data_IF_110812353347
#
_entry.id   IF_110812353347
#
_cell.length_a   1.000
_cell.length_b   1.000
_cell.length_c   1.000
_cell.angle_alpha   90.00
_cell.angle_beta   90.00
_cell.angle_gamma   90.00
#
_symmetry.space_group_name_H-M   'P 1'
#
loop_
_entity.id
_entity.type
_entity.pdbx_description
1 polymer ?
#
# COMPACT_ATOMS: atom_id res chain seq x y z
N UNK A 1 -0.61 -2.25 21.72
CA UNK A 1 0.27 -0.84 21.14
C UNK A 1 0.66 -0.94 19.70
N UNK A 2 1.54 -1.94 19.64
CA UNK A 2 2.31 -2.02 18.55
C UNK A 2 1.14 -2.33 16.93
N UNK A 3 0.17 -3.59 17.61
CA UNK A 3 -0.81 -3.63 16.08
C UNK A 3 -2.00 -1.82 15.79
N UNK A 4 -1.93 -1.52 16.99
CA UNK A 4 -2.78 0.12 16.45
C UNK A 4 -2.41 0.85 16.16
N UNK A 5 -1.06 1.39 16.19
CA UNK A 5 -0.31 1.73 15.64
C UNK A 5 0.41 1.28 13.96
N UNK A 6 0.09 0.19 13.55
CA UNK A 6 1.01 -0.57 12.23
C UNK A 6 -0.71 -0.12 11.78
N UNK A 7 -1.73 -0.42 12.62
CA UNK A 7 -3.39 0.03 11.70
C UNK A 7 -3.31 1.76 11.37
N UNK A 8 -3.06 2.29 12.28
CA UNK A 8 -2.96 3.97 12.10
C UNK A 8 -2.06 4.31 11.40
N UNK A 9 -0.41 3.69 11.19
CA UNK A 9 0.21 3.67 10.30
C UNK A 9 -0.21 3.68 8.81
N UNK A 10 -0.84 2.66 8.44
CA UNK A 10 -1.45 2.21 7.17
C UNK A 10 -2.20 2.70 6.72
N UNK A 11 -3.61 3.10 7.78
CA UNK A 11 -4.54 4.08 7.53
C UNK A 11 -4.41 5.34 6.65
N UNK A 12 -2.87 6.26 7.56
CA UNK A 12 -3.12 7.60 6.84
C UNK A 12 -1.55 7.08 5.59
N UNK A 13 -1.13 5.81 5.45
CA UNK A 13 -0.39 5.46 4.17
C UNK A 13 -1.86 5.55 3.30
N UNK A 14 -2.52 4.88 3.56
CA UNK A 14 -3.57 5.06 2.31
C UNK A 14 -4.44 6.24 1.88
N UNK A 15 -4.60 6.90 2.84
CA UNK A 15 -5.34 8.71 3.34
C UNK A 15 -4.17 9.62 1.91
N UNK A 16 -3.12 9.11 2.26
CA UNK A 16 -1.89 9.89 1.51
C UNK A 16 -1.66 9.43 0.14
N UNK A 17 -1.93 8.17 -0.02
CA UNK A 17 -1.72 7.31 -1.39
C UNK A 17 -2.88 8.03 -2.23
N UNK A 18 -4.31 7.87 -1.86
CA UNK A 18 -5.46 8.61 -2.40
C UNK A 18 -5.58 9.67 -2.58
N UNK A 19 -5.00 11.06 -2.03
CA UNK A 19 -4.54 12.33 -1.96
C UNK A 19 -3.82 12.24 -3.13
N UNK A 20 -2.64 11.90 -3.45
CA UNK A 20 -1.57 11.62 -4.29
C UNK A 20 -2.30 11.35 -5.41
N UNK A 21 -3.06 10.01 -5.68
CA UNK A 21 -3.74 9.52 -7.23
C UNK A 21 -4.69 10.59 -7.33
N UNK A 22 -5.61 11.00 -6.16
CA UNK A 22 -6.43 12.22 -6.63
C UNK A 22 -5.85 13.42 -7.47
N UNK A 23 -4.87 14.10 -7.08
CA UNK A 23 -3.94 15.06 -7.69
C UNK A 23 -3.47 14.70 -9.25
N UNK A 24 -2.92 13.47 -9.33
CA UNK A 24 -2.60 12.76 -10.56
C UNK A 24 -3.59 12.99 -11.74
N UNK A 25 -5.24 12.30 -10.86
CA UNK A 25 -6.04 12.46 -11.44
C UNK A 25 -6.66 13.42 -12.00
N UNK A 26 -6.80 14.44 -10.85
CA UNK A 26 -7.68 16.08 -11.03
C UNK A 26 -6.62 17.19 -11.89
N UNK A 27 -5.31 16.53 -11.56
CA UNK A 27 -4.62 17.96 -11.97
C UNK A 27 -3.03 17.29 -12.43
N UNK A 28 -2.62 16.34 -13.91
CA UNK A 28 -1.59 15.45 -13.22
C UNK A 28 -0.21 16.57 -13.59
N UNK A 29 -0.34 18.15 -14.09
CA UNK A 29 1.01 18.26 -13.96
C UNK A 29 1.49 18.87 -12.82
N UNK A 30 0.47 19.57 -11.99
CA UNK A 30 0.85 19.78 -10.19
C UNK A 30 1.15 18.57 -9.90
N UNK A 31 0.49 17.20 -10.07
CA UNK A 31 1.07 16.01 -9.62
C UNK A 31 2.63 15.76 -10.41
N UNK A 32 2.92 15.79 -10.53
CA UNK A 32 4.10 15.44 -11.52
C UNK A 32 5.58 16.33 -10.85
N UNK A 33 4.91 17.19 -11.43
CA UNK A 33 6.17 18.84 -10.75
C UNK A 33 6.33 18.36 -8.83
N UNK A 34 5.23 18.09 -8.43
CA UNK A 34 5.26 17.24 -7.01
C UNK A 34 6.47 16.48 -6.53
N UNK A 35 6.86 15.67 -7.63
CA UNK A 35 8.23 14.88 -7.69
C UNK A 35 9.16 15.17 -8.18
N UNK A 36 9.08 16.17 -8.83
CA UNK A 36 10.51 17.23 -9.57
C UNK A 36 10.29 16.74 -10.85
N UNK A 37 9.40 16.21 -11.55
CA UNK A 37 8.87 16.22 -12.94
C UNK A 37 8.55 16.99 -13.86
N UNK A 38 9.18 18.16 -14.33
CA UNK A 38 9.09 19.24 -14.94
C UNK A 38 8.03 18.76 -16.41
N UNK A 39 6.85 18.63 -16.99
CA UNK A 39 6.08 18.61 -18.39
C UNK A 39 6.29 19.90 -19.16
N UNK A 40 7.05 19.50 -20.03
CA UNK A 40 6.72 20.50 -21.26
C UNK A 40 5.05 21.74 -21.51
N UNK A 41 5.13 22.62 -21.47
CA UNK A 41 3.69 23.33 -21.56
C UNK A 41 2.80 22.62 -22.70
N UNK A 42 3.21 22.06 -23.98
CA UNK A 42 2.55 22.10 -25.09
C UNK A 42 2.59 20.41 -25.70
N UNK A 43 1.68 19.85 -25.71
CA UNK A 43 1.71 18.39 -26.50
C UNK A 43 2.02 17.38 -25.66
N UNK A 44 1.86 17.25 -24.20
CA UNK A 44 2.19 16.30 -22.87
C UNK A 44 0.64 15.45 -22.98
N UNK A 45 0.90 14.33 -23.11
CA UNK A 45 0.17 13.22 -22.83
C UNK A 45 -0.18 12.54 -21.36
N UNK A 46 -1.11 12.53 -20.54
CA UNK A 46 -0.91 12.70 -19.35
C UNK A 46 -1.46 10.93 -19.09
N UNK A 47 -1.92 10.28 -19.94
CA UNK A 47 -1.90 8.81 -19.93
C UNK A 47 -1.82 8.10 -18.70
N UNK A 48 -0.07 8.09 -18.60
CA UNK A 48 0.35 7.19 -17.78
C UNK A 48 0.60 8.25 -16.46
N UNK A 49 0.23 9.54 -16.58
CA UNK A 49 -0.40 9.88 -14.86
C UNK A 49 -1.95 9.76 -14.69
N UNK A 50 -2.42 9.15 -15.26
CA UNK A 50 -3.72 9.00 -14.68
C UNK A 50 -3.85 7.40 -14.00
N UNK A 51 -2.85 6.19 -15.35
CA UNK A 51 -2.56 5.54 -14.66
C UNK A 51 -2.53 5.43 -13.20
N UNK A 52 -1.15 6.12 -12.80
CA UNK A 52 -0.56 6.18 -11.94
C UNK A 52 -1.67 6.33 -10.84
N UNK A 53 -2.39 7.59 -10.77
CA UNK A 53 -3.13 7.90 -10.10
C UNK A 53 -4.42 7.49 -9.58
N UNK A 54 -5.09 6.65 -10.51
CA UNK A 54 -5.78 5.25 -10.19
C UNK A 54 -5.48 4.27 -9.39
N UNK A 55 -4.57 3.79 -9.74
CA UNK A 55 -3.41 2.75 -9.40
C UNK A 55 -3.19 3.61 -7.39
N UNK A 56 -2.84 4.61 -7.47
CA UNK A 56 -2.41 5.03 -6.13
C UNK A 56 -3.93 5.40 -5.12
N UNK A 57 -5.13 5.77 -5.74
CA UNK A 57 -5.89 5.55 -5.17
C UNK A 57 -6.55 4.50 -5.06
N UNK A 58 -6.70 3.48 -5.74
CA UNK A 58 -7.07 2.41 -5.83
C UNK A 58 -6.65 1.17 -4.83
N UNK A 59 -4.93 1.48 -4.83
CA UNK A 59 -4.51 0.81 -3.28
C UNK A 59 -4.44 1.79 -2.17
N UNK A 60 -4.20 3.40 -2.02
CA UNK A 60 -4.81 3.76 -1.12
C UNK A 60 -6.24 3.44 -0.27
N UNK A 61 -7.41 3.21 -1.02
CA UNK A 61 -8.59 2.40 -0.67
C UNK A 61 -8.57 1.40 -0.08
N UNK A 62 -7.77 0.33 -0.64
CA UNK A 62 -7.68 -1.16 -0.37
C UNK A 62 -6.75 -1.10 1.47
N UNK A 63 -5.76 0.12 1.57
CA UNK A 63 -4.97 0.51 2.99
C UNK A 63 -6.19 0.45 4.00
N UNK A 64 -7.22 1.70 3.58
CA UNK A 64 -7.86 2.67 4.35
C UNK A 64 -8.98 1.60 4.99
N UNK A 65 -9.68 0.88 3.82
CA UNK A 65 -10.46 -0.28 4.05
C UNK A 65 -10.25 -1.26 5.29
N UNK A 66 -9.11 -1.88 4.70
CA UNK A 66 -8.35 -3.43 5.71
C UNK A 66 -7.84 -2.62 6.92
N UNK A 67 -7.38 -1.47 6.99
CA UNK A 67 -6.99 -1.19 8.39
C UNK A 67 -8.11 -0.59 9.40
N UNK A 68 -9.49 0.22 8.44
CA UNK A 68 -10.46 0.50 9.12
C UNK A 68 -11.29 -0.66 10.18
N UNK A 69 -11.52 -1.45 8.79
CA UNK A 69 -12.19 -2.63 9.49
C UNK A 69 -11.04 -3.59 10.15
N UNK A 70 -9.89 -3.69 10.90
CA UNK A 70 -9.08 -3.73 11.61
C UNK A 70 -8.74 -5.79 11.41
N UNK A 71 -8.14 -5.80 9.74
CA UNK A 71 -8.13 -6.96 8.92
C UNK A 71 -6.84 -7.45 9.25
N UNK A 72 -6.04 -7.36 9.87
CA UNK A 72 -4.88 -7.44 10.15
C UNK A 72 -3.86 -8.21 9.05
N UNK A 73 -4.56 -9.38 8.56
CA UNK A 73 -3.93 -10.53 7.37
C UNK A 73 -4.33 -10.27 5.96
N UNK A 74 -5.19 -9.44 5.59
CA UNK A 74 -5.53 -9.28 4.17
C UNK A 74 -4.55 -7.71 4.32
N UNK A 75 -4.94 -6.64 5.38
CA UNK A 75 -3.97 -5.51 5.22
C UNK A 75 -2.24 -5.50 4.60
N UNK A 76 -1.60 -6.95 5.89
CA UNK A 76 -0.21 -7.28 5.71
C UNK A 76 0.05 -7.82 4.16
N UNK A 77 -1.34 -8.46 3.62
CA UNK A 77 -0.83 -8.82 2.39
C UNK A 77 -1.03 -7.57 1.24
N UNK A 78 -1.99 -6.77 1.30
CA UNK A 78 -2.13 -5.16 0.60
C UNK A 78 -0.80 -4.51 0.39
N UNK A 79 0.10 -4.75 1.60
CA UNK A 79 1.00 -3.74 2.07
C UNK A 79 2.42 -4.62 1.13
N UNK A 80 2.38 -5.58 1.45
CA UNK A 80 3.41 -6.86 0.82
C UNK A 80 3.11 -7.17 -0.43
N UNK A 81 2.15 -7.03 -1.25
CA UNK A 81 2.21 -7.13 -2.61
C UNK A 81 2.23 -6.10 -3.42
N UNK A 82 1.49 -4.69 -2.72
CA UNK A 82 1.48 -3.48 -2.76
C UNK A 82 2.67 -2.80 -3.14
N UNK A 83 3.69 -2.86 -2.12
CA UNK A 83 5.37 -3.08 -2.35
C UNK A 83 6.00 -3.22 -3.71
N UNK A 84 5.50 -4.22 -4.49
CA UNK A 84 5.99 -4.27 -5.60
C UNK A 84 5.70 -3.09 -6.69
N UNK A 85 4.66 -2.54 -6.63
CA UNK A 85 4.00 -1.01 -7.22
C UNK A 85 5.26 -0.42 -7.24
N UNK A 86 5.81 0.59 -6.22
CA UNK A 86 7.01 1.42 -6.13
C UNK A 86 8.45 0.34 -6.16
N UNK A 87 8.56 -0.92 -5.97
CA UNK A 87 9.54 -1.25 -6.34
C UNK A 87 9.95 -1.64 -8.14
N UNK A 88 8.99 -1.80 -8.82
CA UNK A 88 9.10 -1.84 -10.35
C UNK A 88 9.25 0.02 -10.38
N UNK A 89 8.50 0.28 -10.36
CA UNK A 89 8.19 1.90 -10.58
C UNK A 89 9.83 2.29 -10.15
N UNK A 90 10.38 2.40 -9.43
CA UNK A 90 12.00 2.61 -9.04
C UNK A 90 13.07 1.93 -10.26
N UNK A 91 12.59 0.65 -10.42
CA UNK A 91 13.71 -0.29 -10.91
C UNK A 91 13.49 0.77 -13.00
N UNK A 92 12.09 1.06 -13.11
CA UNK A 92 11.94 2.05 -14.91
C UNK A 92 12.47 3.62 -14.66
N UNK A 93 12.67 4.19 -13.10
CA UNK A 93 13.38 5.41 -12.59
C UNK A 93 14.59 5.24 -12.94
N UNK A 94 15.09 4.19 -12.15
CA UNK A 94 16.75 3.82 -12.27
C UNK A 94 17.81 3.34 -13.77
N UNK A 95 16.38 2.78 -14.51
CA UNK A 95 16.88 2.59 -15.90
C UNK A 95 16.78 3.61 -16.92
N UNK A 96 16.26 4.83 -16.52
CA UNK A 96 16.53 6.05 -17.53
C UNK A 96 17.42 6.81 -17.19
N UNK A 97 18.45 7.38 -18.36
CA UNK A 97 19.10 8.60 -18.58
C UNK A 97 19.08 9.52 -17.17
N UNK A 98 18.13 10.00 -17.27
CA UNK A 98 17.68 11.18 -16.31
C UNK A 98 17.55 11.04 -15.01
N UNK A 99 17.71 9.59 -14.59
CA UNK A 99 17.54 9.29 -12.95
C UNK A 99 18.37 10.01 -12.06
N UNK A 100 17.49 10.30 -10.96
CA UNK A 100 17.80 10.96 -10.36
C UNK A 100 17.76 10.48 -8.47
N UNK A 101 18.48 10.95 -7.84
CA UNK A 101 17.89 10.44 -6.41
C UNK A 101 16.48 11.23 -5.82
N UNK A 102 15.93 12.18 -6.62
CA UNK A 102 14.80 13.26 -6.59
C UNK A 102 13.57 12.53 -7.03
N UNK A 103 13.88 11.95 -7.86
CA UNK A 103 13.03 10.49 -8.54
C UNK A 103 12.53 8.88 -8.21
N UNK A 104 14.42 9.01 -7.67
CA UNK A 104 14.35 7.79 -6.37
C UNK A 104 13.42 7.53 -5.26
N UNK A 105 13.64 8.78 -4.37
CA UNK A 105 13.13 8.61 -3.09
C UNK A 105 12.25 8.91 -2.80
N UNK A 106 11.23 9.33 -3.82
CA UNK A 106 9.75 8.69 -3.22
C UNK A 106 9.26 7.00 -3.19
N UNK A 107 9.92 6.49 -3.93
CA UNK A 107 9.79 4.93 -4.28
C UNK A 107 10.24 4.34 -3.56
N UNK A 108 11.64 4.78 -2.76
CA UNK A 108 12.61 4.64 -1.62
C UNK A 108 11.82 4.26 -0.24
N UNK A 109 10.94 5.64 0.00
CA UNK A 109 10.45 6.03 1.09
C UNK A 109 9.15 4.71 1.07
N UNK A 110 8.11 4.87 -0.26
CA UNK A 110 6.77 3.79 -0.16
C UNK A 110 7.46 2.56 0.29
N UNK A 111 8.47 1.69 -0.18
CA UNK A 111 8.99 0.58 -0.09
C UNK A 111 9.76 0.64 1.48
N UNK A 112 10.08 2.00 1.90
CA UNK A 112 10.92 1.46 3.22
C UNK A 112 9.33 1.57 4.08
N UNK A 113 8.34 2.34 4.00
CA UNK A 113 7.43 2.36 4.75
C UNK A 113 5.96 1.20 4.86
N UNK A 114 5.90 0.18 3.49
CA UNK A 114 5.25 -0.77 3.16
C UNK A 114 6.10 -2.18 4.06
N UNK A 115 7.13 -2.57 3.80
CA UNK A 115 8.00 -3.62 3.82
C UNK A 115 7.99 -4.08 5.29
N UNK A 116 8.68 -2.88 6.20
CA UNK A 116 8.17 -3.20 7.86
C UNK A 116 6.98 -2.99 8.77
N UNK A 117 6.19 -2.05 8.35
CA UNK A 117 4.87 -2.31 8.44
C UNK A 117 3.70 -3.68 8.22
N UNK A 118 4.31 -4.58 6.81
CA UNK A 118 3.60 -5.44 6.67
C UNK A 118 4.11 -6.66 7.39
N UNK A 119 5.80 -6.97 7.83
CA UNK A 119 6.35 -7.54 8.66
C UNK A 119 5.75 -7.21 9.97
N UNK A 120 5.52 -6.24 10.49
CA UNK A 120 4.70 -6.06 11.48
C UNK A 120 3.56 -6.40 11.96
N UNK A 121 2.90 -6.42 10.64
CA UNK A 121 1.45 -6.62 10.87
C UNK A 121 1.31 -8.29 10.84
N UNK A 122 2.30 -8.65 9.89
CA UNK A 122 2.30 -10.62 9.86
C UNK A 122 2.79 -11.00 11.29
N UNK A 123 3.79 -10.66 12.23
CA UNK A 123 4.47 -10.68 13.55
C UNK A 123 3.23 -10.88 14.65
N UNK A 124 2.48 -9.98 13.91
CA UNK A 124 1.17 -9.59 15.11
C UNK A 124 -0.06 -10.48 14.63
N UNK A 125 -0.58 -10.87 14.16
CA UNK A 125 -1.53 -11.66 13.67
C UNK A 125 -1.35 -13.02 14.27
N UNK A 126 -2.17 -13.48 14.97
CA UNK A 126 -2.54 -15.00 16.02
C UNK A 126 -2.81 -15.70 14.58
N UNK A 127 -2.57 -16.72 14.12
CA UNK A 127 -3.32 -17.82 13.62
C UNK A 127 -4.94 -17.79 13.69
N UNK A 128 -5.55 -18.19 12.77
CA UNK A 128 -7.47 -18.18 13.14
C UNK A 128 -6.92 -19.82 13.60
N UNK A 129 -7.65 -19.90 15.55
CA UNK A 129 -7.81 -21.43 15.37
C UNK A 129 -8.21 -22.16 14.46
N UNK A 130 -8.05 -23.51 13.73
CA UNK A 130 -8.99 -23.66 13.32
C UNK A 130 -10.25 -24.21 13.55
N UNK A 131 -11.30 -23.88 12.90
CA UNK A 131 -12.52 -24.01 12.98
C UNK A 131 -12.55 -25.74 13.16
N UNK A 132 -13.41 -25.61 14.51
CA UNK A 132 -13.15 -26.75 15.59
C UNK A 132 -13.47 -28.21 14.45
N UNK A 133 -12.13 -28.79 14.83
CA UNK A 133 -12.34 -30.31 14.79
C UNK A 133 -12.75 -30.26 15.90
N UNK A 134 -14.01 -31.04 16.23
CA UNK A 134 -14.22 -31.25 17.95
C UNK A 134 -13.95 -32.57 17.89
N UNK A 135 -12.84 -32.86 18.63
CA UNK A 135 -12.37 -34.24 19.12
C UNK A 135 -13.61 -34.76 19.62
N UNK A 136 -14.08 -36.70 19.24
CA UNK A 136 -14.98 -36.89 19.62
C UNK A 136 -15.01 -37.01 21.07
N UNK A 137 -13.94 -37.02 21.88
CA UNK A 137 -14.36 -36.80 23.04
C UNK A 137 -14.94 -36.18 23.80
N UNK A 138 -15.20 -35.10 23.36
CA UNK A 138 -15.77 -33.57 23.81
C UNK A 138 -17.89 -33.41 23.57
N UNK A 139 -18.37 -34.68 22.22
CA UNK A 139 -19.35 -34.86 22.27
C UNK A 139 -20.12 -35.95 23.53
N UNK A 140 -19.42 -36.71 24.09
CA UNK A 140 -19.73 -37.86 24.58
C UNK A 140 -19.65 -37.09 26.19
N UNK A 141 -19.01 -36.33 26.37
CA UNK A 141 -18.74 -35.28 28.09
C UNK A 141 -20.05 -34.63 28.28
N UNK A 142 -20.67 -34.38 26.92
CA UNK A 142 -21.67 -32.96 27.08
C UNK A 142 -23.13 -33.96 27.28
N UNK A 143 -23.19 -35.38 27.29
CA UNK A 143 -24.25 -36.19 27.16
C UNK A 143 -23.80 -36.61 28.46
N UNK A 144 -23.79 -36.27 28.95
CA UNK A 144 -24.01 -37.18 30.36
C UNK A 144 -24.32 -35.76 31.74
#
# INVERSE_FOLDING_TARGET
>A
MRRTLSRSLSLLIGLGMIFIGLRFLLAPRLGAEGFGIFLPPTDTQYAFHYAKGIRDVFSGLLLALFAGLGYDRPLAWVLLLGALIPSVDLAIVRAQPTASLALELPHLIAIGLLLPLAASLFTTAHPASPVGVQRPEQLTRQRS
#
